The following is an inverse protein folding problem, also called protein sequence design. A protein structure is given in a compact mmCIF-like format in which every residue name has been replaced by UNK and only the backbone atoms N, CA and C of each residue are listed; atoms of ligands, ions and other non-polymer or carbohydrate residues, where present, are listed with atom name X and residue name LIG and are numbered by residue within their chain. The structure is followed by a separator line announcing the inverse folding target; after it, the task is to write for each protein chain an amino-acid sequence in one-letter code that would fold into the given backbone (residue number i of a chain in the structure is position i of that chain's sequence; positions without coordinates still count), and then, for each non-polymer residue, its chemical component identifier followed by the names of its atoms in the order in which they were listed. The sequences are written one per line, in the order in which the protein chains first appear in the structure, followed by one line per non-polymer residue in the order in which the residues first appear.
data_IF_675044458103
#
_entry.id   IF_675044458103
#
_cell.length_a   1.000
_cell.length_b   1.000
_cell.length_c   1.000
_cell.angle_alpha   90.00
_cell.angle_beta   90.00
_cell.angle_gamma   90.00
#
_symmetry.space_group_name_H-M   'P 1'
#
loop_
_entity.id
_entity.type
_entity.pdbx_description
1 polymer ?
#
# COMPACT_ATOMS: atom_id res chain seq x y z
N UNK A 1 5.97 8.15 10.63
CA UNK A 1 7.01 9.10 9.76
C UNK A 1 5.85 10.14 11.09
N UNK A 2 5.26 10.33 11.38
CA UNK A 2 4.74 11.02 12.05
C UNK A 2 3.62 10.98 13.36
N UNK A 3 3.27 9.79 13.26
CA UNK A 3 2.21 9.65 14.26
C UNK A 3 0.98 10.71 15.08
N UNK A 4 0.65 11.49 13.57
CA UNK A 4 -0.42 12.33 13.43
C UNK A 4 -1.72 11.69 13.37
N UNK A 5 -2.46 12.01 14.69
CA UNK A 5 -4.38 10.94 14.66
C UNK A 5 -4.51 11.96 13.26
N UNK A 6 -4.73 13.14 12.83
CA UNK A 6 -5.07 13.51 11.96
C UNK A 6 -5.30 12.02 10.83
N UNK A 7 -4.41 12.02 10.43
CA UNK A 7 -3.96 11.31 9.23
C UNK A 7 -5.13 9.87 9.43
N UNK A 8 -5.43 9.47 10.17
CA UNK A 8 -7.04 8.16 10.57
C UNK A 8 -7.26 8.57 10.75
N UNK A 9 -7.99 9.70 10.95
CA UNK A 9 -9.02 10.45 10.53
C UNK A 9 -9.48 10.58 9.16
N UNK A 10 -8.80 11.11 8.46
CA UNK A 10 -9.04 11.19 6.83
C UNK A 10 -8.77 9.59 6.11
N UNK A 11 -7.88 9.30 6.67
CA UNK A 11 -8.65 7.56 6.36
C UNK A 11 -9.66 6.96 6.54
N UNK A 12 -10.26 7.15 8.01
CA UNK A 12 -11.70 6.80 8.16
C UNK A 12 -12.73 7.79 7.56
N UNK A 13 -12.46 8.61 7.04
CA UNK A 13 -12.82 9.92 6.04
C UNK A 13 -13.27 9.22 4.96
N UNK A 14 -11.97 8.76 4.23
CA UNK A 14 -12.32 8.08 3.10
C UNK A 14 -12.68 7.00 2.95
N UNK A 15 -12.44 6.18 4.22
CA UNK A 15 -13.15 4.60 3.94
C UNK A 15 -14.88 4.54 3.95
N UNK A 16 -15.09 5.95 4.32
CA UNK A 16 -16.91 5.90 4.54
C UNK A 16 -17.21 6.39 3.40
N UNK A 17 -16.61 6.90 2.56
CA UNK A 17 -17.41 7.58 1.67
C UNK A 17 -16.91 6.51 0.60
N UNK A 18 -15.61 5.81 0.38
CA UNK A 18 -15.68 4.82 -0.17
C UNK A 18 -16.74 3.11 -0.27
N UNK A 19 -17.10 3.48 0.98
CA UNK A 19 -18.71 2.20 1.68
C UNK A 19 -19.89 3.15 0.73
N UNK A 20 -19.62 4.43 1.38
CA UNK A 20 -21.23 5.15 0.94
C UNK A 20 -21.43 5.27 -1.03
N UNK A 21 -20.15 5.66 -1.49
CA UNK A 21 -20.16 5.92 -2.84
C UNK A 21 -19.82 4.96 -3.93
N UNK A 22 -18.79 4.21 -3.99
CA UNK A 22 -18.26 3.42 -4.56
C UNK A 22 -18.58 1.85 -4.34
N UNK A 23 -19.46 1.75 -3.35
CA UNK A 23 -19.64 0.33 -2.88
C UNK A 23 -20.98 -0.05 -4.16
N UNK A 24 -20.86 -1.62 -4.72
CA UNK A 24 -22.02 -1.78 -5.32
C UNK A 24 -21.94 -3.48 -5.04
N UNK A 25 -23.64 -4.09 -4.69
CA UNK A 25 -23.95 -5.59 -5.02
C UNK A 25 -22.41 -6.35 -5.04
N UNK A 26 -21.45 -6.83 -6.01
CA UNK A 26 -20.60 -7.51 -6.70
C UNK A 26 -19.33 -6.66 -6.21
N UNK A 27 -19.30 -5.34 -5.39
CA UNK A 27 -17.66 -5.10 -5.05
C UNK A 27 -17.63 -3.78 -5.07
N UNK A 28 -16.57 -3.13 -5.57
CA UNK A 28 -16.69 -1.62 -5.95
C UNK A 28 -16.58 -1.37 -7.37
N UNK A 29 -17.02 0.03 -7.40
CA UNK A 29 -17.14 0.15 -8.94
C UNK A 29 -16.36 2.12 -9.08
N UNK A 30 -16.06 2.10 -10.09
CA UNK A 30 -15.70 3.96 -10.47
C UNK A 30 -16.76 4.44 -10.32
N UNK A 31 -16.78 5.99 -9.98
CA UNK A 31 -17.56 6.64 -10.49
C UNK A 31 -17.47 7.29 -11.77
N UNK A 32 -17.80 7.15 -12.91
CA UNK A 32 -17.86 8.06 -14.06
C UNK A 32 -18.01 9.58 -13.72
N UNK A 33 -19.03 10.18 -12.86
CA UNK A 33 -19.02 11.37 -12.67
C UNK A 33 -19.30 11.53 -11.36
N UNK A 34 -18.18 12.17 -10.43
CA UNK A 34 -17.78 12.46 -8.74
C UNK A 34 -19.26 13.36 -8.08
N UNK A 35 -19.81 13.99 -9.33
CA UNK A 35 -21.08 14.84 -8.84
C UNK A 35 -22.08 14.51 -8.24
N UNK A 36 -22.69 13.77 -9.55
CA UNK A 36 -23.92 12.84 -9.92
C UNK A 36 -24.01 11.52 -8.91
N UNK A 37 -22.30 11.03 -8.92
CA UNK A 37 -22.22 9.98 -8.00
C UNK A 37 -23.04 8.84 -9.21
N UNK A 38 -22.55 8.74 -10.78
CA UNK A 38 -23.27 7.52 -11.77
C UNK A 38 -21.41 6.36 -11.26
N UNK A 39 -22.39 5.77 -11.40
CA UNK A 39 -20.97 4.25 -11.63
C UNK A 39 -20.71 3.96 -12.94
N UNK A 40 -19.57 3.21 -13.25
CA UNK A 40 -19.27 3.02 -14.39
C UNK A 40 -19.23 1.14 -14.46
N UNK A 41 -19.39 0.30 -15.09
CA UNK A 41 -19.01 -0.97 -14.91
C UNK A 41 -17.66 -1.52 -14.73
N UNK A 42 -16.47 -1.03 -14.13
CA UNK A 42 -15.63 -0.92 -14.54
C UNK A 42 -14.97 -1.02 -12.36
N UNK A 43 -13.73 -1.62 -12.18
CA UNK A 43 -13.44 -1.91 -11.16
C UNK A 43 -12.02 -1.97 -11.45
N UNK A 44 -10.89 -0.83 -10.95
CA UNK A 44 -9.50 -1.08 -11.85
C UNK A 44 -8.74 -1.46 -10.83
N UNK A 45 -7.77 -2.05 -10.91
CA UNK A 45 -7.03 -3.05 -10.29
C UNK A 45 -5.83 -2.39 -8.59
N UNK A 46 -5.86 -1.09 -9.08
CA UNK A 46 -5.05 -0.20 -8.25
C UNK A 46 -5.82 -0.25 -7.10
N UNK A 47 -7.44 -0.34 -6.91
CA UNK A 47 -7.96 -0.30 -5.70
C UNK A 47 -8.36 -1.25 -4.71
N UNK A 48 -7.94 -2.21 -5.38
CA UNK A 48 -7.29 -3.63 -4.08
C UNK A 48 -5.69 -3.80 -4.08
N UNK A 49 -5.06 -3.67 -5.07
CA UNK A 49 -3.63 -3.52 -4.76
C UNK A 49 -2.80 -2.00 -4.08
N UNK A 50 -3.60 -1.09 -4.43
CA UNK A 50 -3.32 0.08 -3.58
C UNK A 50 -4.22 0.49 -2.75
N UNK A 51 -5.18 1.15 -3.05
CA UNK A 51 -6.40 1.95 -2.18
C UNK A 51 -6.37 0.86 -0.88
N UNK A 52 -7.11 -0.26 -0.65
CA UNK A 52 -7.61 -1.20 0.25
C UNK A 52 -6.56 -1.34 0.97
N UNK A 53 -4.65 -1.77 0.22
CA UNK A 53 -3.66 -1.74 1.18
C UNK A 53 -3.20 -0.65 1.57
N UNK A 54 -3.36 0.63 1.57
CA UNK A 54 -2.51 1.44 1.92
C UNK A 54 -3.20 2.29 3.33
N UNK A 55 -5.07 1.48 2.95
CA UNK A 55 -5.96 1.78 4.10
C UNK A 55 -5.60 0.86 5.57
N UNK A 56 -5.31 -0.45 4.79
CA UNK A 56 -5.11 -1.75 5.75
C UNK A 56 -3.92 -1.45 6.78
N UNK A 57 -2.80 -1.20 6.09
CA UNK A 57 -1.97 -0.49 6.90
C UNK A 57 -1.71 0.80 7.48
N UNK A 58 -2.41 1.53 7.23
CA UNK A 58 -3.04 2.86 8.01
C UNK A 58 -3.64 2.54 9.34
N UNK A 59 -4.24 1.61 9.61
CA UNK A 59 -5.04 1.05 11.11
C UNK A 59 -3.89 0.01 11.29
N UNK A 60 -2.85 -0.52 10.85
CA UNK A 60 -2.21 -1.34 11.48
C UNK A 60 -1.27 -0.82 12.42
N UNK A 61 -1.93 -0.87 13.58
CA UNK A 61 -1.48 -0.40 14.82
C UNK A 61 -0.68 -1.47 15.62
N UNK A 62 0.32 -0.78 16.16
CA UNK A 62 1.12 -1.89 17.34
C UNK A 62 0.10 -2.02 18.61
N UNK A 63 -0.07 -3.22 19.43
CA UNK A 63 1.30 -4.20 19.00
C UNK A 63 0.73 -5.21 18.46
N UNK A 64 -0.65 -5.27 17.29
CA UNK A 64 -1.02 -6.08 16.59
C UNK A 64 -0.33 -6.11 15.16
N UNK A 65 0.99 -5.56 15.14
CA UNK A 65 1.47 -5.09 13.10
C UNK A 65 1.75 -6.74 12.81
N UNK A 66 1.45 -6.89 12.06
CA UNK A 66 1.38 -7.76 11.65
C UNK A 66 2.96 -7.74 10.14
N UNK A 67 3.24 -6.44 9.74
CA UNK A 67 4.33 -6.31 8.37
C UNK A 67 4.93 -5.18 9.46
N UNK A 68 6.32 -5.38 8.88
CA UNK A 68 7.30 -4.22 9.59
C UNK A 68 7.79 -3.18 7.93
N UNK A 69 7.31 -2.34 8.12
CA UNK A 69 7.14 -1.61 7.13
C UNK A 69 8.15 -0.38 6.63
N UNK A 70 8.98 -0.61 7.42
CA UNK A 70 10.92 -0.29 7.64
C UNK A 70 11.30 -1.13 7.16
N UNK A 71 11.09 -2.31 6.48
CA UNK A 71 12.16 -3.26 6.01
C UNK A 71 11.28 -3.41 4.08
N UNK A 72 10.66 -2.46 4.05
CA UNK A 72 9.94 -2.85 2.47
C UNK A 72 10.35 -1.34 1.70
N UNK A 73 10.28 -1.48 0.13
CA UNK A 73 9.82 -0.41 -0.25
C UNK A 73 8.51 -0.44 -1.59
N UNK A 74 7.81 0.04 -1.39
CA UNK A 74 6.99 0.23 -2.36
C UNK A 74 7.30 0.91 -3.76
N UNK A 75 6.74 0.22 -4.67
CA UNK A 75 6.88 0.51 -5.83
C UNK A 75 5.35 1.25 -5.87
N UNK A 76 5.80 2.46 -7.16
CA UNK A 76 4.40 2.88 -7.30
C UNK A 76 2.98 2.19 -7.72
N UNK A 77 2.75 1.18 -7.57
CA UNK A 77 1.41 0.12 -7.50
C UNK A 77 1.61 -0.44 -6.18
N UNK A 78 1.96 -0.11 -5.35
CA UNK A 78 1.93 -0.52 -4.29
C UNK A 78 2.64 -1.99 -3.74
N UNK A 79 3.36 -2.51 -4.62
CA UNK A 79 4.18 -3.63 -4.63
C UNK A 79 5.37 -3.44 -3.71
N UNK A 80 5.18 -4.31 -2.55
CA UNK A 80 6.16 -4.52 -1.34
C UNK A 80 7.65 -5.53 -2.20
N UNK A 81 8.73 -4.72 -1.92
CA UNK A 81 9.96 -5.03 -2.34
C UNK A 81 10.66 -5.18 -0.68
N UNK A 82 11.10 -5.98 -0.83
CA UNK A 82 12.13 -6.14 0.55
C UNK A 82 13.51 -5.71 0.03
N UNK A 83 13.91 -4.64 1.60
CA UNK A 83 15.17 -4.01 1.37
C UNK A 83 16.29 -5.16 1.61
N UNK A 84 16.39 -6.40 1.69
CA UNK A 84 17.03 -7.28 1.27
C UNK A 84 17.84 -8.02 0.42
N UNK A 85 17.13 -7.58 -0.68
CA UNK A 85 17.26 -7.82 -2.53
C UNK A 85 18.19 -7.19 -2.75
N UNK A 86 18.49 -5.49 -1.93
CA UNK A 86 19.34 -4.86 -2.44
C UNK A 86 21.21 -5.34 -1.20
N UNK A 87 21.15 -5.86 -0.26
CA UNK A 87 21.52 -6.20 0.57
C UNK A 87 22.61 -7.60 -0.02
N UNK A 88 21.65 -8.56 -0.79
CA UNK A 88 22.29 -10.24 -1.06
C UNK A 88 23.05 -9.56 -2.55
N UNK A 89 22.99 -8.15 -3.10
CA UNK A 89 24.05 -8.48 -4.45
C UNK A 89 25.23 -7.38 -4.01
N UNK A 90 24.74 -6.56 -2.47
CA UNK A 90 25.90 -5.86 -1.72
C UNK A 90 26.80 -6.93 -1.22
N UNK A 91 26.20 -7.88 -0.49
CA UNK A 91 27.25 -9.06 0.27
C UNK A 91 28.01 -10.19 -0.83
N UNK A 92 27.31 -10.63 -1.93
CA UNK A 92 27.62 -11.45 -3.11
C UNK A 92 28.91 -10.26 -3.64
N UNK A 93 29.07 -9.45 -4.10
CA UNK A 93 29.88 -7.94 -4.53
C UNK A 93 31.16 -7.85 -3.50
N UNK A 94 30.94 -7.85 -2.49
CA UNK A 94 31.98 -7.47 -1.35
C UNK A 94 32.68 -9.29 -1.29
N UNK A 95 31.85 -10.23 -0.77
CA UNK A 95 32.31 -11.56 -1.56
C UNK A 95 33.17 -11.70 -2.35
N UNK A 96 32.81 -11.61 -3.47
CA UNK A 96 33.82 -11.42 -5.31
C UNK A 96 34.94 -10.56 -4.67
N UNK A 97 34.84 -9.40 -4.62
CA UNK A 97 36.07 -8.82 -4.14
C UNK A 97 36.87 -9.26 -3.35
N UNK A 98 36.23 -9.24 -1.45
CA UNK A 98 37.74 -10.43 -0.85
C UNK A 98 37.99 -11.36 -1.38
N UNK A 99 37.34 -12.20 -2.12
CA UNK A 99 37.79 -13.74 -2.71
C UNK A 99 38.75 -12.97 -4.28
N UNK A 100 39.11 -11.79 -4.29
CA UNK A 100 39.93 -11.39 -5.26
C UNK A 100 41.16 -10.80 -4.86
N UNK A 101 41.30 -10.60 -3.48
CA UNK A 101 42.01 -10.05 -3.17
C UNK A 101 43.37 -10.91 -2.30
N UNK A 102 42.67 -12.03 -1.84
CA UNK A 102 43.56 -13.66 -1.98
C UNK A 102 43.72 -14.42 -2.79
#
# INVERSE_FOLDING_TARGET
ATNDPHYLEVGRTILTNLEKHARVPCGYAALSDVSTGQHEDRMDSFVLAETFKYLYLLFDSIPHRYIDIDQFIFTTEAHLLPLNLLLFNINDTLKKEFNKQT
#
